data_IF_919127750255
#
_entry.id   IF_919127750255
#
_cell.length_a   1.000
_cell.length_b   1.000
_cell.length_c   1.000
_cell.angle_alpha   90.00
_cell.angle_beta   90.00
_cell.angle_gamma   90.00
#
_symmetry.space_group_name_H-M   'P 1'
#
loop_
_entity.id
_entity.type
_entity.pdbx_description
1 polymer ?
#
# COMPACT_ATOMS: atom_id res chain seq x y z
N UNK A 1 47.34 0.81 10.72
CA UNK A 1 47.31 1.97 9.65
C UNK A 1 45.92 1.82 9.27
N UNK A 2 44.92 2.46 9.37
CA UNK A 2 43.63 2.46 9.04
C UNK A 2 42.82 1.73 7.99
N UNK A 3 41.97 0.81 8.34
CA UNK A 3 41.15 0.38 7.88
C UNK A 3 39.37 1.41 7.24
N UNK A 4 39.82 0.95 6.01
CA UNK A 4 39.29 1.68 4.73
C UNK A 4 37.77 1.11 5.81
N UNK A 5 36.96 1.98 6.12
CA UNK A 5 35.30 1.84 6.17
C UNK A 5 34.70 2.40 4.79
N UNK A 6 34.08 1.25 3.80
CA UNK A 6 33.67 1.09 3.42
C UNK A 6 31.55 1.85 3.89
N UNK A 7 31.47 2.91 3.61
CA UNK A 7 30.09 3.94 3.93
C UNK A 7 29.00 3.79 3.07
N UNK A 8 28.38 2.91 3.57
CA UNK A 8 26.80 2.56 2.24
C UNK A 8 26.30 3.48 2.21
N UNK A 9 27.01 4.11 1.23
CA UNK A 9 26.32 5.78 0.50
C UNK A 9 24.69 5.59 -0.11
N UNK A 10 24.66 3.85 -0.44
CA UNK A 10 23.58 3.76 -1.14
C UNK A 10 22.40 3.31 0.07
N UNK A 11 22.20 3.27 0.72
CA UNK A 11 21.41 2.61 2.19
C UNK A 11 20.77 4.32 2.42
N UNK A 12 21.29 5.23 2.98
CA UNK A 12 20.62 6.72 3.23
C UNK A 12 19.54 7.34 2.57
N UNK A 13 19.20 7.53 0.89
CA UNK A 13 19.65 7.62 -0.29
C UNK A 13 18.16 6.94 -0.22
N UNK A 14 18.00 6.06 -0.43
CA UNK A 14 16.69 4.92 -0.79
C UNK A 14 16.10 5.21 1.02
N UNK A 15 16.68 5.38 2.05
CA UNK A 15 16.01 5.58 3.43
C UNK A 15 15.32 7.34 3.04
N UNK A 16 15.60 7.95 2.17
CA UNK A 16 15.22 9.69 2.33
C UNK A 16 13.69 9.69 1.48
N UNK A 17 14.28 8.62 -0.17
CA UNK A 17 13.20 8.88 -0.67
C UNK A 17 11.40 7.97 -0.04
N UNK A 18 12.14 6.80 0.53
CA UNK A 18 10.88 6.16 0.85
C UNK A 18 10.48 7.26 1.64
N UNK A 19 10.82 7.97 2.76
CA UNK A 19 10.58 9.27 3.57
C UNK A 19 9.68 10.25 3.29
N UNK A 20 9.91 10.27 1.95
CA UNK A 20 9.57 11.47 1.08
C UNK A 20 8.10 11.16 0.60
N UNK A 21 8.09 9.87 -0.14
CA UNK A 21 6.86 9.00 -0.49
C UNK A 21 5.91 9.02 0.80
N UNK A 22 6.19 8.67 1.96
CA UNK A 22 5.42 8.70 2.94
C UNK A 22 5.03 10.00 3.36
N UNK A 23 5.35 10.90 3.43
CA UNK A 23 4.85 12.28 3.62
C UNK A 23 3.90 12.42 2.35
N UNK A 24 4.07 12.26 1.03
CA UNK A 24 3.08 12.28 -0.11
C UNK A 24 1.98 11.89 0.23
N UNK A 25 2.01 10.45 0.36
CA UNK A 25 0.87 9.96 1.22
C UNK A 25 -0.01 10.33 1.92
N UNK A 26 0.96 10.27 3.37
CA UNK A 26 0.19 11.25 4.21
C UNK A 26 -0.32 12.39 3.54
N UNK A 27 0.22 13.45 3.11
CA UNK A 27 -0.71 14.58 2.86
C UNK A 27 -1.92 14.47 1.92
N UNK A 28 -1.73 13.27 0.44
CA UNK A 28 -2.33 12.98 -0.08
C UNK A 28 -4.05 12.37 0.92
N UNK A 29 -3.36 11.86 1.63
CA UNK A 29 -4.97 11.52 2.50
C UNK A 29 -5.31 12.41 2.74
N UNK A 30 -5.28 13.58 3.74
CA UNK A 30 -5.46 14.95 4.30
C UNK A 30 -6.23 15.13 2.91
N UNK A 31 -6.30 14.95 1.67
CA UNK A 31 -6.69 16.01 0.69
C UNK A 31 -7.48 14.67 -0.05
N UNK A 32 -7.40 13.40 -0.28
CA UNK A 32 -8.31 12.71 -1.08
C UNK A 32 -8.93 11.44 -0.12
N UNK A 33 -9.76 11.76 1.29
CA UNK A 33 -10.06 10.60 1.53
C UNK A 33 -10.51 9.40 1.09
N UNK A 34 -11.36 9.49 -0.18
CA UNK A 34 -12.25 8.80 -0.65
C UNK A 34 -11.88 8.43 -2.49
N UNK A 35 -10.66 9.16 -2.79
CA UNK A 35 -10.50 8.44 -4.07
C UNK A 35 -8.94 7.41 -3.79
N UNK A 36 -9.62 6.59 -3.93
CA UNK A 36 -8.11 5.39 -4.17
C UNK A 36 -7.19 5.09 -5.25
N UNK A 37 -7.31 6.16 -6.89
CA UNK A 37 -6.67 5.83 -8.06
C UNK A 37 -5.73 6.01 -7.99
N UNK A 38 -4.85 7.06 -7.23
CA UNK A 38 -3.56 7.26 -7.13
C UNK A 38 -2.63 6.05 -6.37
N UNK A 39 -3.37 6.12 -5.46
CA UNK A 39 -2.91 4.33 -4.53
C UNK A 39 -2.83 2.94 -5.48
N UNK A 40 -4.08 2.90 -6.24
CA UNK A 40 -4.06 1.96 -7.61
C UNK A 40 -2.46 2.14 -8.20
N UNK A 41 -2.39 3.20 -8.79
CA UNK A 41 -1.30 3.48 -9.29
C UNK A 41 0.29 3.25 -9.26
N UNK A 42 0.23 3.25 -7.70
CA UNK A 42 1.68 3.26 -7.32
C UNK A 42 1.66 1.60 -6.46
N UNK A 43 0.55 0.94 -6.14
CA UNK A 43 0.54 -0.21 -5.91
C UNK A 43 0.30 -1.07 -7.45
N UNK A 44 0.52 -0.89 -8.61
CA UNK A 44 0.96 -1.80 -9.61
C UNK A 44 2.20 -2.50 -9.61
N UNK A 45 3.43 -1.94 -9.32
CA UNK A 45 4.47 -3.03 -9.26
C UNK A 45 5.46 -2.73 -8.16
N UNK A 46 4.63 -2.35 -6.79
CA UNK A 46 5.09 -2.94 -5.36
C UNK A 46 3.89 -3.08 -4.46
N UNK A 47 4.56 -3.80 -3.42
CA UNK A 47 3.47 -4.67 -2.79
C UNK A 47 3.30 -3.87 -1.67
N UNK A 48 4.04 -2.93 -0.95
CA UNK A 48 3.68 -1.75 0.15
C UNK A 48 3.72 -0.42 -0.56
N UNK A 49 3.34 0.74 -0.33
CA UNK A 49 3.55 1.90 -0.52
C UNK A 49 4.67 2.54 -0.76
N UNK A 50 5.52 2.13 0.02
CA UNK A 50 6.78 2.86 0.19
C UNK A 50 8.05 2.06 0.19
N UNK A 51 7.55 1.00 0.56
CA UNK A 51 9.43 -0.25 0.71
C UNK A 51 8.70 -1.56 0.17
N UNK A 52 9.50 -2.66 0.29
CA UNK A 52 8.81 -3.95 0.51
C UNK A 52 8.54 -4.43 1.36
N UNK A 53 8.41 -3.71 2.57
CA UNK A 53 7.71 -3.73 3.89
C UNK A 53 6.99 -2.99 3.99
N UNK A 54 6.05 -3.70 5.18
CA UNK A 54 5.08 -3.30 5.75
C UNK A 54 5.27 -2.32 6.64
N UNK A 55 4.70 -1.05 7.01
CA UNK A 55 5.00 0.46 7.38
C UNK A 55 3.70 1.04 7.88
N UNK A 56 4.00 1.88 8.98
CA UNK A 56 2.71 2.39 9.61
C UNK A 56 1.44 3.32 8.66
N UNK A 57 2.16 3.94 7.41
CA UNK A 57 1.29 4.59 6.20
C UNK A 57 0.48 3.40 5.83
N UNK A 58 1.33 2.20 5.58
CA UNK A 58 -0.01 1.12 4.68
C UNK A 58 -1.22 0.61 5.75
N UNK A 59 -0.91 0.70 6.87
CA UNK A 59 -2.11 0.53 8.12
C UNK A 59 -2.44 1.68 8.39
N UNK A 60 -2.57 3.12 8.18
CA UNK A 60 -3.48 4.06 8.26
C UNK A 60 -4.02 4.29 7.10
N UNK A 61 -3.64 4.09 5.66
CA UNK A 61 -4.58 4.28 4.66
C UNK A 61 -5.41 3.03 4.36
N UNK A 62 -4.84 2.09 5.16
CA UNK A 62 -5.62 0.44 4.81
C UNK A 62 -7.24 0.82 5.51
N UNK A 63 -7.08 1.67 7.03
CA UNK A 63 -7.95 1.88 7.50
C UNK A 63 -8.98 2.73 7.04
N UNK A 64 -8.46 4.21 6.42
CA UNK A 64 -9.54 4.57 5.70
C UNK A 64 -10.05 4.32 4.56
N UNK A 65 -9.28 3.78 3.84
CA UNK A 65 -10.03 3.25 2.77
C UNK A 65 -10.64 1.86 2.91
N UNK A 66 -10.93 1.15 4.28
CA UNK A 66 -11.58 0.25 4.35
C UNK A 66 -13.16 0.70 4.95
N UNK A 67 -13.11 1.72 4.75
CA UNK A 67 -14.69 2.47 4.53
C UNK A 67 -15.31 2.61 3.56
N UNK A 68 -14.74 2.32 2.40
CA UNK A 68 -14.92 2.79 1.02
C UNK A 68 -15.57 1.53 0.45
N UNK A 69 -16.94 1.55 -0.02
CA UNK A 69 -17.32 0.42 -0.52
C UNK A 69 -17.23 0.23 -1.96
N UNK A 70 -16.73 -0.70 -2.69
CA UNK A 70 -16.06 -1.26 -3.77
C UNK A 70 -17.27 -2.13 -4.09
N UNK A 71 -18.17 -1.39 -5.03
CA UNK A 71 -19.02 -2.13 -6.43
C UNK A 71 -18.32 -3.28 -6.65
N UNK A 72 -19.24 -4.64 -7.37
CA UNK A 72 -18.31 -5.47 -8.17
C UNK A 72 -17.05 -5.00 -8.87
N UNK A 73 -17.92 -4.03 -9.60
CA UNK A 73 -17.01 -3.48 -11.27
C UNK A 73 -15.77 -2.50 -10.77
N UNK A 74 -15.58 -1.93 -9.54
CA UNK A 74 -14.63 -1.32 -9.13
C UNK A 74 -13.83 -2.57 -8.48
N UNK A 75 -14.05 -3.37 -7.72
CA UNK A 75 -13.08 -4.84 -7.38
C UNK A 75 -11.98 -4.90 -8.65
N UNK A 76 -12.49 -5.25 -9.77
CA UNK A 76 -12.07 -6.33 -11.07
C UNK A 76 -11.00 -4.95 -11.28
N UNK A 77 -10.84 -3.47 -11.17
CA UNK A 77 -10.29 -2.27 -11.65
C UNK A 77 -9.73 -2.07 -10.68
N UNK A 78 -9.79 -2.51 -9.15
CA UNK A 78 -8.90 -2.13 -8.14
C UNK A 78 -8.13 -2.95 -7.75
N UNK A 79 -8.10 -4.38 -8.09
CA UNK A 79 -7.32 -5.60 -7.57
C UNK A 79 -6.24 -5.53 -7.49
N UNK A 80 -4.57 -4.49 -7.43
CA UNK A 80 -3.88 -4.07 -6.40
C UNK A 80 -3.97 -3.67 -5.56
N UNK A 81 -5.13 -2.68 -5.65
CA UNK A 81 -5.45 -2.22 -3.87
C UNK A 81 -6.35 -3.04 -3.21
N UNK A 82 -6.95 -3.79 -3.62
CA UNK A 82 -7.53 -5.11 -2.67
C UNK A 82 -6.84 -5.95 -2.23
N UNK A 83 -4.88 -6.72 -3.17
CA UNK A 83 -4.68 -6.87 -2.65
C UNK A 83 -3.70 -6.82 -1.78
N UNK A 84 -3.47 -5.42 -2.02
CA UNK A 84 -2.39 -4.93 -0.46
C UNK A 84 -3.56 -5.01 0.62
N UNK A 85 -4.78 -4.21 0.50
CA UNK A 85 -4.89 -4.07 1.49
C UNK A 85 -5.04 -5.69 2.56
N UNK A 86 -5.44 -6.86 1.39
CA UNK A 86 -5.59 -8.10 2.34
C UNK A 86 -4.56 -8.35 2.47
N UNK A 87 -3.34 -7.90 1.95
CA UNK A 87 -1.88 -8.75 3.23
C UNK A 87 -1.51 -7.54 4.10
N UNK A 88 -2.00 -6.25 3.87
CA UNK A 88 -1.56 -5.29 5.32
C UNK A 88 -2.40 -6.10 6.41
N UNK A 89 -3.85 -6.50 5.80
CA UNK A 89 -4.87 -7.14 7.30
C UNK A 89 -4.17 -8.06 7.72
N UNK A 90 -3.79 -9.50 6.73
CA UNK A 90 -3.10 -10.16 7.63
C UNK A 90 -1.76 -10.27 8.30
N UNK A 91 -1.07 -9.36 8.00
CA UNK A 91 0.00 -8.79 8.86
C UNK A 91 0.47 -7.93 9.86
N UNK A 92 -1.18 -6.95 9.62
CA UNK A 92 -0.86 -5.66 11.24
C UNK A 92 -1.76 -6.83 12.12
N UNK A 93 -2.74 -7.77 11.63
CA UNK A 93 -3.77 -8.15 13.04
C UNK A 93 -4.60 -6.86 13.55
N UNK A 94 -4.94 -6.44 12.86
CA UNK A 94 -6.35 -5.39 12.73
C UNK A 94 -7.52 -5.99 12.44
N UNK A 95 -8.47 -5.52 12.75
CA UNK A 95 -10.55 -5.70 12.93
C UNK A 95 -10.00 -4.67 11.77
N UNK A 96 -10.08 -5.54 10.12
CA UNK A 96 -10.43 -4.85 8.77
C UNK A 96 -11.25 -5.84 8.33
N UNK A 97 -12.28 -5.07 8.11
CA UNK A 97 -12.94 -6.04 7.55
C UNK A 97 -12.82 -6.68 6.02
N UNK A 98 -13.25 -8.11 6.54
CA UNK A 98 -12.92 -8.81 5.05
C UNK A 98 -13.33 -8.66 3.50
N UNK A 99 -12.33 -8.51 3.00
CA UNK A 99 -13.00 -8.30 1.48
C UNK A 99 -13.29 -9.76 0.99
N UNK A 100 -14.49 -10.22 0.41
CA UNK A 100 -14.57 -11.22 -0.24
C UNK A 100 -14.56 -10.89 -1.58
N UNK A 101 -14.17 -11.80 -2.12
CA UNK A 101 -13.81 -12.03 -3.61
C UNK A 101 -14.60 -12.98 -4.20
N UNK A 102 -15.77 -13.03 -4.91
CA UNK A 102 -16.42 -14.38 -5.15
C UNK A 102 -15.68 -14.29 -6.90
N UNK A 103 -15.25 -15.55 -6.68
CA UNK A 103 -14.96 -16.16 -7.80
C UNK A 103 -15.94 -15.97 -8.92
N UNK A 104 -15.64 -15.13 -9.85
CA UNK A 104 -16.72 -15.95 -11.34
C UNK A 104 -16.43 -17.05 -11.78
N UNK A 105 -17.63 -18.33 -11.88
CA UNK A 105 -17.90 -19.50 -12.17
C UNK A 105 -17.30 -19.18 -13.90
N UNK A 106 -16.35 -20.24 -13.46
CA UNK A 106 -15.73 -20.99 -15.29
C UNK A 106 -16.81 -21.57 -15.80
N UNK A 107 -17.63 -21.44 -15.90
CA UNK A 107 -18.84 -22.21 -16.70
C UNK A 107 -18.69 -21.34 -18.64
N UNK A 108 -17.79 -22.71 -18.50
CA UNK A 108 -18.27 -22.70 -20.32
C UNK A 108 -18.96 -24.22 -20.79
#
# INVERSE_FOLDING_TARGET
>A
MVGSVVTPRFSSARSADEQALMYQFLEWKVKNVDNADDVRVSLKSSTYLCSNSLKAIDVLLTMSLGKILFTYFEKEAMGNVLRWYTQVSNEAKQPLRPIFFQRMPIYR
#
